data_IF_600365075873
#
_entry.id   IF_600365075873
#
_cell.length_a   1.000
_cell.length_b   1.000
_cell.length_c   1.000
_cell.angle_alpha   90.00
_cell.angle_beta   90.00
_cell.angle_gamma   90.00
#
_symmetry.space_group_name_H-M   'P 1'
#
loop_
_entity.id
_entity.type
_entity.pdbx_description
1 polymer ?
#
# COMPACT_ATOMS: atom_id res chain seq x y z
N UNK A 1 -50.98 3.92 4.46
CA UNK A 1 -50.49 4.54 3.64
C UNK A 1 -49.54 3.28 3.02
N UNK A 2 -49.70 2.65 1.81
CA UNK A 2 -48.49 2.28 1.05
C UNK A 2 -47.88 3.29 0.30
N UNK A 3 -46.65 3.93 -0.02
CA UNK A 3 -46.23 4.22 -0.67
C UNK A 3 -45.34 4.19 -1.57
N UNK A 4 -46.27 4.14 -2.86
CA UNK A 4 -46.38 3.56 -4.26
C UNK A 4 -45.19 4.64 -5.32
N UNK A 5 -43.89 4.72 -5.40
CA UNK A 5 -43.12 4.63 -6.37
C UNK A 5 -43.46 5.13 -7.81
N UNK A 6 -42.99 6.08 -8.26
CA UNK A 6 -43.17 6.01 -9.56
C UNK A 6 -42.11 5.53 -10.13
N UNK A 7 -42.15 4.39 -11.40
CA UNK A 7 -41.25 3.32 -11.73
C UNK A 7 -40.53 4.58 -12.60
N UNK A 8 -40.72 5.88 -12.79
CA UNK A 8 -40.20 6.39 -13.64
C UNK A 8 -38.98 7.22 -13.02
N UNK A 9 -39.14 7.23 -11.56
CA UNK A 9 -37.16 7.49 -11.18
C UNK A 9 -37.23 8.98 -10.81
N UNK A 10 -37.94 9.44 -11.97
CA UNK A 10 -37.21 11.20 -11.95
C UNK A 10 -37.85 12.58 -10.93
N UNK A 11 -38.99 11.76 -9.73
CA UNK A 11 -38.99 12.22 -8.50
C UNK A 11 -38.02 12.03 -7.13
N UNK A 12 -37.70 10.91 -7.37
CA UNK A 12 -36.87 10.55 -6.26
C UNK A 12 -35.32 11.55 -6.61
N UNK A 13 -35.00 11.80 -7.80
CA UNK A 13 -33.83 12.26 -8.31
C UNK A 13 -33.56 13.45 -7.73
N UNK A 14 -34.64 14.57 -7.45
CA UNK A 14 -35.48 15.72 -6.69
C UNK A 14 -35.09 15.61 -5.28
N UNK A 15 -34.88 14.71 -4.41
CA UNK A 15 -35.28 14.16 -3.06
C UNK A 15 -33.54 13.98 -2.27
N UNK A 16 -33.22 12.82 -3.52
CA UNK A 16 -32.00 12.37 -3.31
C UNK A 16 -30.66 13.18 -3.39
N UNK A 17 -30.45 14.05 -4.38
CA UNK A 17 -29.61 14.80 -4.62
C UNK A 17 -29.65 15.94 -3.83
N UNK A 18 -30.47 16.78 -3.47
CA UNK A 18 -30.25 18.13 -2.48
C UNK A 18 -29.38 17.34 -1.48
N UNK A 19 -29.63 16.16 -0.59
CA UNK A 19 -29.01 16.15 0.27
C UNK A 19 -27.35 15.10 0.12
N UNK A 20 -27.10 14.89 -0.72
CA UNK A 20 -25.94 14.32 -1.30
C UNK A 20 -25.48 15.65 -1.55
N UNK A 21 -25.83 17.10 -2.10
CA UNK A 21 -25.26 17.72 -2.56
C UNK A 21 -24.52 19.16 -1.24
N UNK A 22 -25.86 18.70 -0.17
CA UNK A 22 -25.32 19.37 1.13
C UNK A 22 -24.30 18.65 1.78
N UNK A 23 -24.14 17.12 1.79
CA UNK A 23 -22.77 16.05 2.13
C UNK A 23 -21.85 16.77 1.37
N UNK A 24 -22.02 16.72 0.02
CA UNK A 24 -20.74 17.48 -0.90
C UNK A 24 -20.41 18.60 -0.73
N UNK A 25 -20.96 19.86 -0.82
CA UNK A 25 -20.92 20.97 0.11
C UNK A 25 -20.02 21.32 1.73
N UNK A 26 -20.39 20.34 2.34
CA UNK A 26 -19.66 20.56 3.64
C UNK A 26 -18.62 19.64 3.73
N UNK A 27 -18.01 18.54 2.79
CA UNK A 27 -16.70 18.34 2.76
C UNK A 27 -15.46 18.85 2.34
N UNK A 28 -15.68 19.71 1.22
CA UNK A 28 -14.80 20.80 1.66
C UNK A 28 -14.28 22.25 2.24
N UNK A 29 -15.53 21.93 2.86
CA UNK A 29 -15.14 22.53 4.72
C UNK A 29 -14.77 21.83 5.35
N UNK A 30 -14.74 20.95 5.93
CA UNK A 30 -13.98 19.57 6.12
C UNK A 30 -12.56 19.52 5.71
N UNK A 31 -12.13 19.32 4.59
CA UNK A 31 -11.15 19.40 4.23
C UNK A 31 -9.88 20.71 3.69
N UNK A 32 -10.90 21.89 3.97
CA UNK A 32 -10.29 23.27 4.10
C UNK A 32 -8.76 23.23 4.30
N UNK A 33 -7.93 23.36 4.50
CA UNK A 33 -6.56 23.48 4.53
C UNK A 33 -6.50 25.09 5.43
N UNK A 34 -6.93 24.83 6.83
CA UNK A 34 -6.55 25.68 7.76
C UNK A 34 -5.21 26.07 8.05
N UNK A 35 -4.84 27.17 6.95
CA UNK A 35 -3.78 28.22 7.38
C UNK A 35 -2.41 28.06 6.22
N UNK A 36 -2.21 28.70 5.47
CA UNK A 36 -1.10 28.45 5.37
C UNK A 36 -0.22 27.19 5.14
N UNK A 37 -0.33 27.41 4.17
CA UNK A 37 1.46 26.58 3.17
C UNK A 37 1.08 26.23 1.66
N UNK A 38 0.65 26.41 0.53
CA UNK A 38 0.99 26.52 -1.14
C UNK A 38 2.10 26.13 -1.03
N UNK A 39 2.28 25.28 -0.63
CA UNK A 39 4.01 24.36 -1.02
C UNK A 39 3.82 23.01 -1.54
N UNK A 40 2.71 22.19 -1.56
CA UNK A 40 1.90 21.45 -2.26
C UNK A 40 1.54 21.18 -3.78
N UNK A 41 1.56 22.15 -4.36
CA UNK A 41 1.23 22.26 -5.88
C UNK A 41 2.33 22.05 -6.44
N UNK A 42 3.50 22.69 -6.16
CA UNK A 42 4.90 22.58 -6.86
C UNK A 42 5.58 21.33 -6.43
N UNK A 43 5.06 20.32 -5.00
CA UNK A 43 5.93 19.24 -4.81
C UNK A 43 5.33 18.05 -6.31
N UNK A 44 3.83 18.41 -6.89
CA UNK A 44 3.78 17.41 -8.26
C UNK A 44 4.75 17.41 -9.00
N UNK A 45 5.60 18.72 -9.33
CA UNK A 45 6.36 18.50 -10.39
C UNK A 45 7.69 18.24 -10.48
N UNK A 46 8.26 18.05 -9.39
CA UNK A 46 9.42 18.11 -8.88
C UNK A 46 9.39 16.45 -7.88
N UNK A 47 8.02 15.64 -7.72
CA UNK A 47 8.06 13.90 -7.40
C UNK A 47 9.12 13.65 -7.78
N UNK A 48 10.37 13.18 -7.95
CA UNK A 48 11.18 12.35 -9.16
C UNK A 48 9.92 10.80 -8.95
N UNK A 49 9.82 10.47 -9.97
CA UNK A 49 9.53 9.12 -10.10
C UNK A 49 10.54 8.77 -9.02
N UNK A 50 9.43 8.16 -8.15
CA UNK A 50 10.43 6.80 -6.82
C UNK A 50 10.87 5.50 -8.16
N UNK A 51 12.20 6.22 -8.03
CA UNK A 51 12.77 4.98 -7.81
C UNK A 51 13.17 4.29 -6.39
N UNK A 52 11.94 3.33 -6.76
CA UNK A 52 12.07 2.24 -5.74
C UNK A 52 13.55 1.25 -5.97
N UNK A 53 14.21 2.07 -5.45
CA UNK A 53 15.67 1.74 -4.81
C UNK A 53 15.71 0.90 -3.88
N UNK A 54 14.53 -0.32 -3.92
CA UNK A 54 14.32 -1.48 -3.87
C UNK A 54 15.81 -2.25 -4.56
N UNK A 55 17.04 -2.27 -3.33
CA UNK A 55 17.68 -3.12 -4.09
C UNK A 55 17.30 -4.52 -4.63
N UNK A 56 17.42 -5.22 -6.13
CA UNK A 56 17.02 -6.35 -6.08
C UNK A 56 16.94 -7.16 -5.22
N UNK A 57 15.64 -7.77 -4.56
CA UNK A 57 15.83 -8.81 -3.42
C UNK A 57 15.41 -10.33 -4.66
N UNK A 58 16.56 -10.83 -4.88
CA UNK A 58 16.54 -12.19 -5.04
C UNK A 58 17.64 -13.25 -4.41
N UNK A 59 15.91 -13.93 -3.81
CA UNK A 59 16.21 -14.78 -2.79
C UNK A 59 17.04 -15.78 -3.21
N UNK A 60 17.40 -16.71 -4.57
CA UNK A 60 18.57 -17.65 -4.60
C UNK A 60 20.39 -16.79 -4.40
N UNK A 61 19.85 -15.40 -5.12
CA UNK A 61 21.17 -14.81 -4.58
C UNK A 61 21.40 -14.63 -3.31
N UNK A 62 20.32 -15.11 -2.59
CA UNK A 62 20.89 -14.65 -0.63
C UNK A 62 21.14 -15.89 -0.48
N UNK A 63 20.09 -16.95 -1.17
CA UNK A 63 20.78 -18.17 -0.79
C UNK A 63 22.08 -19.08 -1.51
N UNK A 64 22.42 -18.35 -2.27
CA UNK A 64 23.58 -18.75 -3.28
C UNK A 64 23.44 -19.91 -4.07
N UNK A 65 22.51 -20.40 -4.00
CA UNK A 65 21.90 -21.58 -5.02
C UNK A 65 21.24 -21.03 -6.21
N UNK A 66 21.72 -22.34 -7.05
CA UNK A 66 21.05 -21.82 -8.62
C UNK A 66 19.44 -22.31 -8.80
N UNK A 67 18.95 -21.12 -9.84
CA UNK A 67 17.24 -21.15 -9.68
C UNK A 67 16.68 -22.15 -10.34
N UNK A 68 17.12 -23.16 -10.67
CA UNK A 68 17.05 -24.47 -11.32
C UNK A 68 17.31 -26.04 -10.02
N UNK A 69 17.65 -25.25 -8.46
CA UNK A 69 17.99 -26.74 -8.10
C UNK A 69 17.07 -27.54 -7.38
N UNK A 70 17.04 -28.71 -6.66
CA UNK A 70 16.21 -29.26 -5.91
C UNK A 70 15.28 -28.81 -5.02
N UNK A 71 14.33 -28.64 -4.33
CA UNK A 71 13.47 -28.03 -3.46
C UNK A 71 14.29 -28.70 -1.90
N UNK A 72 14.87 -29.96 -2.05
CA UNK A 72 15.64 -30.58 -1.32
C UNK A 72 17.23 -29.75 -0.75
N UNK A 73 17.95 -29.32 -1.59
CA UNK A 73 18.62 -28.57 -1.42
C UNK A 73 18.43 -27.03 -0.92
N UNK A 74 17.80 -26.36 -1.87
CA UNK A 74 17.19 -25.12 -1.05
C UNK A 74 16.74 -25.18 0.56
N UNK A 75 15.53 -26.37 0.58
CA UNK A 75 15.40 -26.04 2.20
C UNK A 75 16.91 -26.77 3.13
N UNK A 76 17.73 -27.62 2.72
CA UNK A 76 19.26 -27.76 3.50
C UNK A 76 19.74 -26.09 3.93
N UNK A 77 19.89 -25.28 2.97
CA UNK A 77 20.64 -24.29 2.52
C UNK A 77 19.88 -23.35 3.61
N UNK A 78 18.91 -23.15 3.44
CA UNK A 78 17.88 -22.32 3.83
C UNK A 78 18.07 -22.97 5.57
N UNK A 79 17.91 -24.33 6.09
CA UNK A 79 18.07 -24.49 7.28
C UNK A 79 19.59 -23.83 8.19
N UNK A 80 20.68 -23.62 7.13
CA UNK A 80 21.81 -23.99 7.75
C UNK A 80 21.95 -22.70 7.91
N UNK A 81 21.60 -21.53 6.93
CA UNK A 81 21.36 -19.88 7.27
C UNK A 81 21.30 -19.59 8.21
N UNK A 82 19.93 -20.38 8.59
CA UNK A 82 18.85 -19.72 9.67
C UNK A 82 19.64 -20.22 11.07
N UNK A 83 20.68 -21.14 11.28
CA UNK A 83 21.62 -21.03 12.29
C UNK A 83 23.06 -20.39 12.29
N UNK A 84 23.39 -20.01 11.44
CA UNK A 84 24.65 -19.11 11.51
C UNK A 84 23.64 -17.69 11.69
N UNK A 85 23.32 -17.27 11.16
CA UNK A 85 22.26 -15.78 11.13
C UNK A 85 21.30 -15.85 12.11
N UNK A 86 21.37 -16.53 13.41
CA UNK A 86 20.40 -16.45 14.55
C UNK A 86 20.45 -15.23 15.64
N UNK A 87 19.44 -14.62 15.61
CA UNK A 87 19.77 -13.40 16.27
C UNK A 87 20.08 -13.74 17.69
N UNK A 88 19.64 -15.15 18.17
CA UNK A 88 20.12 -15.22 19.89
C UNK A 88 21.94 -15.95 19.48
N UNK A 89 22.06 -16.04 18.39
CA UNK A 89 23.13 -16.57 18.44
C UNK A 89 24.44 -15.19 17.31
N UNK A 90 23.82 -14.39 18.09
CA UNK A 90 24.81 -13.00 17.24
C UNK A 90 25.06 -12.80 16.13
N UNK A 91 23.67 -13.22 15.31
CA UNK A 91 23.75 -12.94 13.84
C UNK A 91 23.14 -11.65 14.19
N UNK A 92 22.95 -10.86 12.90
CA UNK A 92 22.45 -9.29 12.84
C UNK A 92 20.33 -9.86 12.62
N UNK A 93 19.76 -8.91 13.07
CA UNK A 93 18.17 -9.52 13.09
C UNK A 93 18.01 -8.57 11.86
N UNK A 94 18.64 -8.11 11.36
CA UNK A 94 18.04 -7.50 9.91
C UNK A 94 18.29 -8.60 8.55
N UNK A 95 19.37 -9.16 8.30
CA UNK A 95 19.69 -9.98 7.71
C UNK A 95 19.30 -11.54 7.73
N UNK A 96 18.68 -11.64 9.29
CA UNK A 96 17.61 -12.63 9.43
C UNK A 96 16.43 -12.71 8.39
N UNK A 97 15.52 -11.13 8.73
CA UNK A 97 14.15 -10.78 7.45
C UNK A 97 14.42 -10.84 7.09
N UNK A 98 15.64 -10.73 5.94
CA UNK A 98 16.08 -10.66 4.53
C UNK A 98 16.11 -12.29 3.87
N UNK A 99 15.07 -13.14 4.75
CA UNK A 99 15.30 -14.49 4.01
C UNK A 99 13.80 -14.54 3.70
#
# INVERSE_FOLDING_TARGET
MKFDYDEGGEKLYYFILPRFAFILLSLPCYLRPRREEIKFVSLAYHAPLITTENEDYDPFAILAVDKEAPISEIKRVCHELSKINHPDRGGDPEEFLKK
#
